data_IF_776200175976
#
_entry.id   IF_776200175976
#
_cell.length_a   1.000
_cell.length_b   1.000
_cell.length_c   1.000
_cell.angle_alpha   90.00
_cell.angle_beta   90.00
_cell.angle_gamma   90.00
#
_symmetry.space_group_name_H-M   'P 1'
#
loop_
_entity.id
_entity.type
_entity.pdbx_description
1 polymer ?
#
# COMPACT_ATOMS: atom_id res chain seq x y z
N UNK A 1 -5.89 4.35 -8.07
CA UNK A 1 -4.39 5.04 -6.96
C UNK A 1 -3.68 3.75 -6.11
N UNK A 2 -2.00 5.08 -6.58
CA UNK A 2 -0.40 4.17 -6.72
C UNK A 2 0.49 4.87 -5.91
N UNK A 3 1.10 4.31 -5.59
CA UNK A 3 2.15 4.85 -4.63
C UNK A 3 2.93 3.74 -4.32
N UNK A 4 4.41 4.29 -3.94
CA UNK A 4 5.69 3.56 -3.32
C UNK A 4 6.33 3.74 -2.46
N UNK A 5 7.01 2.92 -1.65
CA UNK A 5 8.23 3.15 -0.59
C UNK A 5 9.47 2.59 -1.16
N UNK A 6 10.42 2.98 -0.57
CA UNK A 6 11.79 2.53 -1.29
C UNK A 6 12.51 2.21 -0.04
N UNK A 7 13.51 1.58 -0.33
CA UNK A 7 15.19 1.15 0.64
C UNK A 7 16.09 0.93 0.06
N UNK A 8 17.24 1.64 -0.28
CA UNK A 8 17.88 1.16 -0.64
C UNK A 8 17.67 0.20 -2.25
N UNK A 9 17.13 0.77 -2.81
CA UNK A 9 17.02 0.20 -4.43
C UNK A 9 15.93 -0.69 -4.43
N UNK A 10 15.18 -1.21 -3.11
CA UNK A 10 14.15 -2.29 -3.20
C UNK A 10 12.98 -1.10 -3.34
N UNK A 11 11.46 -1.81 -3.91
CA UNK A 11 10.38 -1.23 -3.45
C UNK A 11 9.26 -1.79 -3.06
N UNK A 12 8.48 -0.96 -2.52
CA UNK A 12 7.05 -1.84 -1.57
C UNK A 12 6.04 -1.02 -2.77
N UNK A 13 5.55 -1.15 -3.37
CA UNK A 13 4.15 -0.98 -4.66
C UNK A 13 3.00 -1.22 -4.01
N UNK A 14 2.13 0.22 -3.80
CA UNK A 14 0.91 0.18 -3.32
C UNK A 14 -0.07 0.39 -4.48
N UNK A 15 -1.19 -0.25 -3.99
CA UNK A 15 -2.59 0.27 -5.22
C UNK A 15 -3.96 0.34 -4.57
N UNK A 16 -4.72 0.91 -5.15
CA UNK A 16 -6.18 0.67 -4.70
C UNK A 16 -7.20 0.53 -5.90
N UNK A 17 -7.33 -0.41 -6.07
CA UNK A 17 -8.53 -0.91 -6.88
C UNK A 17 -10.58 -1.26 -6.75
N UNK A 18 -11.22 -0.59 -7.19
CA UNK A 18 -12.38 -0.21 -7.01
C UNK A 18 -13.01 -1.55 -7.43
N UNK A 19 -13.56 -2.80 -6.55
CA UNK A 19 -13.87 -3.68 -6.77
C UNK A 19 -15.80 -3.21 -6.91
N UNK A 20 -16.59 -4.66 -7.22
CA UNK A 20 -18.06 -3.89 -7.28
C UNK A 20 -18.91 -3.53 -6.00
N UNK A 21 -18.13 -4.33 -4.85
CA UNK A 21 -18.38 -3.97 -3.44
C UNK A 21 -17.47 -3.08 -2.30
N UNK A 22 -16.78 -2.59 -3.09
CA UNK A 22 -15.69 -1.87 -2.38
C UNK A 22 -14.17 -1.72 -2.96
N UNK A 23 -13.03 -2.13 -1.90
CA UNK A 23 -11.88 -1.77 -2.57
C UNK A 23 -10.82 -3.21 -2.21
N UNK A 24 -10.33 -3.09 -3.08
CA UNK A 24 -9.33 -3.94 -3.39
C UNK A 24 -7.91 -3.06 -2.62
N UNK A 25 -7.13 -3.69 -1.59
CA UNK A 25 -5.70 -2.78 -1.28
C UNK A 25 -4.36 -3.87 -2.07
N UNK A 26 -4.22 -3.62 -2.75
CA UNK A 26 -2.82 -4.12 -3.39
C UNK A 26 -1.48 -4.01 -3.22
N UNK A 27 -0.75 -4.73 -2.06
CA UNK A 27 0.50 -4.34 -1.87
C UNK A 27 1.58 -5.05 -2.36
N UNK A 28 2.57 -5.14 -3.18
CA UNK A 28 3.69 -5.85 -4.02
C UNK A 28 4.77 -5.48 -3.64
N UNK A 29 5.42 -6.42 -2.62
CA UNK A 29 6.67 -6.47 -2.04
C UNK A 29 7.84 -6.31 -2.74
N UNK A 30 9.37 -6.40 -2.14
CA UNK A 30 10.66 -6.44 -3.15
C UNK A 30 10.73 -7.58 -3.80
N UNK A 31 10.16 -8.36 -3.28
CA UNK A 31 10.23 -9.72 -3.80
C UNK A 31 9.12 -10.18 -5.15
N UNK A 32 8.63 -9.18 -5.39
CA UNK A 32 7.86 -9.46 -6.43
C UNK A 32 6.26 -10.20 -6.09
N UNK A 33 6.38 -10.37 -4.87
CA UNK A 33 4.70 -10.72 -4.65
C UNK A 33 3.53 -10.09 -4.14
N UNK A 34 2.48 -9.94 -4.54
CA UNK A 34 1.10 -9.59 -4.81
C UNK A 34 0.32 -10.25 -3.72
N UNK A 35 -0.32 -9.21 -2.90
CA UNK A 35 -0.65 -9.37 -1.68
C UNK A 35 -2.29 -8.64 -1.78
N UNK A 36 -2.98 -8.96 -1.69
CA UNK A 36 -4.46 -8.51 -1.96
C UNK A 36 -5.23 -8.48 -0.71
N UNK A 37 -5.49 -7.29 -0.33
CA UNK A 37 -6.70 -7.83 0.19
C UNK A 37 -7.99 -6.99 0.46
N UNK A 38 -9.05 -7.34 0.30
CA UNK A 38 -10.40 -6.57 0.92
C UNK A 38 -11.09 -5.86 1.47
N UNK A 39 -11.67 -4.46 1.03
CA UNK A 39 -12.36 -3.76 2.24
C UNK A 39 -13.71 -3.37 1.79
N UNK A 40 -14.86 -3.15 2.39
CA UNK A 40 -16.04 -2.72 1.88
C UNK A 40 -16.24 -1.66 2.76
N UNK A 41 -15.18 -1.09 3.68
CA UNK A 41 -15.31 0.36 4.30
C UNK A 41 -14.33 0.80 4.28
N UNK A 42 -14.40 2.33 3.54
CA UNK A 42 -13.13 3.35 3.24
C UNK A 42 -12.25 3.44 4.82
N UNK A 43 -13.14 3.45 5.66
CA UNK A 43 -12.64 3.48 7.21
C UNK A 43 -11.50 2.47 7.64
N UNK A 44 -11.52 1.39 7.48
CA UNK A 44 -10.70 0.72 7.33
C UNK A 44 -9.76 0.21 6.65
N UNK A 45 -10.14 0.74 5.18
CA UNK A 45 -9.01 0.37 4.57
C UNK A 45 -7.76 1.87 4.51
N UNK A 46 -8.51 3.00 5.21
CA UNK A 46 -7.72 4.36 5.61
C UNK A 46 -6.82 3.28 6.85
N UNK A 47 -7.39 3.00 8.05
CA UNK A 47 -6.56 1.96 8.94
C UNK A 47 -5.73 1.30 8.40
N UNK A 48 -5.51 0.68 7.39
CA UNK A 48 -5.12 -0.73 6.81
C UNK A 48 -3.56 0.37 6.44
N UNK A 49 -3.97 1.04 5.45
CA UNK A 49 -2.53 2.04 4.52
C UNK A 49 -2.08 3.26 6.23
N UNK A 50 -2.98 3.35 6.68
CA UNK A 50 -2.04 3.98 8.04
C UNK A 50 -0.91 3.54 8.69
N UNK A 51 -1.39 2.15 8.78
CA UNK A 51 -0.92 0.61 9.71
C UNK A 51 0.34 0.30 8.60
N UNK A 52 0.62 0.16 7.62
CA UNK A 52 1.21 -0.07 6.53
C UNK A 52 2.62 0.63 7.04
N UNK A 53 1.90 1.89 6.38
CA UNK A 53 2.79 3.41 6.62
C UNK A 53 4.04 3.45 7.79
N UNK A 54 3.26 3.08 9.05
CA UNK A 54 4.00 2.80 10.20
C UNK A 54 4.88 1.95 10.34
N UNK A 55 4.66 0.58 9.67
CA UNK A 55 5.73 -0.35 9.40
C UNK A 55 6.40 -0.21 8.94
N UNK A 56 6.34 0.50 7.39
CA UNK A 56 7.98 0.47 6.68
C UNK A 56 8.26 1.74 7.20
N UNK A 57 8.21 2.63 7.93
CA UNK A 57 8.76 3.67 8.21
C UNK A 57 9.24 3.56 9.55
N UNK A 58 9.08 2.58 10.30
CA UNK A 58 9.70 2.20 11.32
C UNK A 58 10.78 0.88 11.01
N UNK A 59 10.79 0.66 9.71
CA UNK A 59 11.87 -0.10 9.17
C UNK A 59 12.81 0.31 8.71
N UNK A 60 12.86 1.83 8.27
CA UNK A 60 13.31 2.48 7.44
C UNK A 60 13.11 2.95 5.95
N UNK A 61 11.96 2.65 5.85
CA UNK A 61 11.68 2.88 4.68
C UNK A 61 11.02 4.27 4.75
N UNK A 62 11.39 4.88 3.28
CA UNK A 62 11.30 6.29 2.54
C UNK A 62 9.76 6.01 1.42
N UNK A 63 8.84 6.99 1.64
CA UNK A 63 7.69 7.21 1.16
C UNK A 63 6.30 7.80 2.21
N UNK A 64 5.75 8.16 1.46
CA UNK A 64 4.73 7.44 0.05
C UNK A 64 5.23 8.48 -0.95
N UNK A 65 5.67 7.91 -1.96
CA UNK A 65 5.66 8.17 -3.19
C UNK A 65 4.99 8.08 -4.00
N UNK A 66 5.11 9.08 -5.19
CA UNK A 66 3.73 9.00 -6.21
C UNK A 66 2.79 9.36 -5.77
N UNK A 67 1.97 9.54 -4.59
CA UNK A 67 1.06 10.21 -4.28
C UNK A 67 0.13 11.47 -4.91
N UNK A 68 -1.49 11.23 -5.21
CA UNK A 68 -1.89 11.86 -5.80
C UNK A 68 -2.08 11.40 -8.23
N UNK A 69 -1.08 10.88 -7.90
CA UNK A 69 -1.39 10.10 -9.05
C UNK A 69 -2.36 9.21 -9.96
#
# INVERSE_FOLDING_TARGET
MFWWFEQGGRYVRCEIRFVSDGYAFVVTGPDGVERVEEFNDSQELSKRQAALERELAGKGWTGPHGWNI
#
